data_IF_571094237236
#
_entry.id   IF_571094237236
#
_cell.length_a   1.000
_cell.length_b   1.000
_cell.length_c   1.000
_cell.angle_alpha   90.00
_cell.angle_beta   90.00
_cell.angle_gamma   90.00
#
_symmetry.space_group_name_H-M   'P 1'
#
loop_
_entity.id
_entity.type
_entity.pdbx_description
1 polymer ?
#
# COMPACT_ATOMS: atom_id res chain seq x y z
N UNK A 1 2.73 27.29 -24.08
CA UNK A 1 1.95 26.11 -23.45
C UNK A 1 2.30 25.74 -21.78
N UNK A 2 1.25 26.06 -20.90
CA UNK A 2 1.68 25.61 -19.72
C UNK A 2 1.80 24.12 -19.51
N UNK A 3 3.32 23.08 -19.61
CA UNK A 3 3.22 22.09 -19.31
C UNK A 3 3.79 21.77 -17.97
N UNK A 4 4.19 22.77 -16.76
CA UNK A 4 4.39 22.73 -15.90
C UNK A 4 3.44 22.09 -15.13
N UNK A 5 1.86 22.70 -15.18
CA UNK A 5 0.87 22.44 -14.67
C UNK A 5 0.03 21.38 -14.75
N UNK A 6 0.21 20.56 -15.57
CA UNK A 6 -0.29 19.67 -16.14
C UNK A 6 0.43 18.16 -15.58
N UNK A 7 1.94 18.58 -15.48
CA UNK A 7 3.07 17.72 -14.74
C UNK A 7 2.56 17.73 -13.67
N UNK A 8 2.43 18.49 -12.55
CA UNK A 8 2.47 18.93 -11.01
C UNK A 8 0.72 18.09 -10.90
N UNK A 9 -0.55 18.40 -11.94
CA UNK A 9 -1.65 17.85 -11.54
C UNK A 9 -1.59 16.13 -11.87
N UNK A 10 -0.61 15.19 -13.11
CA UNK A 10 -0.09 14.08 -12.53
C UNK A 10 0.08 13.54 -11.65
N UNK A 11 0.95 14.40 -10.66
CA UNK A 11 1.86 13.96 -9.42
C UNK A 11 0.44 13.75 -8.51
N UNK A 12 -0.02 14.95 -8.65
CA UNK A 12 -1.12 15.16 -7.75
C UNK A 12 -2.15 13.46 -7.74
N UNK A 13 -2.83 13.02 -9.11
CA UNK A 13 -3.55 12.66 -9.32
C UNK A 13 -3.05 11.18 -8.86
N UNK A 14 -2.12 10.34 -8.94
CA UNK A 14 -1.31 9.57 -8.70
C UNK A 14 -1.39 9.36 -7.21
N UNK A 15 -0.88 10.85 -6.74
CA UNK A 15 -0.48 10.05 -5.19
C UNK A 15 -2.56 10.35 -4.33
N UNK A 16 -2.88 10.88 -4.89
CA UNK A 16 -4.48 10.79 -4.44
C UNK A 16 -5.34 9.54 -4.50
N UNK A 17 -4.58 8.86 -6.22
CA UNK A 17 -5.25 7.79 -6.19
C UNK A 17 -4.52 6.40 -5.20
N UNK A 18 -3.34 6.91 -5.59
CA UNK A 18 -2.28 5.53 -4.02
C UNK A 18 -3.58 5.98 -2.40
N UNK A 19 -3.11 7.14 -2.26
CA UNK A 19 -4.29 7.13 -1.07
C UNK A 19 -5.41 6.43 -0.59
N UNK A 20 -6.47 6.87 -1.81
CA UNK A 20 -7.83 6.04 -1.77
C UNK A 20 -8.04 4.34 -2.05
N UNK A 21 -6.80 4.12 -2.98
CA UNK A 21 -6.69 2.82 -2.52
C UNK A 21 -5.97 2.07 -1.24
N UNK A 22 -5.24 2.66 -0.67
CA UNK A 22 -4.95 2.44 0.60
C UNK A 22 -5.60 2.47 2.10
N UNK A 23 -6.79 3.23 1.47
CA UNK A 23 -7.58 3.62 2.22
C UNK A 23 -8.89 2.28 1.99
N UNK A 24 -9.07 2.04 0.97
CA UNK A 24 -9.85 0.52 0.70
C UNK A 24 -9.20 -0.64 0.82
N UNK A 25 -7.71 -0.71 1.04
CA UNK A 25 -6.65 -1.87 1.33
C UNK A 25 -6.54 -1.97 3.07
N UNK A 26 -6.51 -0.78 3.90
CA UNK A 26 -6.77 -0.79 5.10
C UNK A 26 -7.50 -1.46 5.54
N UNK A 27 -9.12 -1.21 4.82
CA UNK A 27 -10.69 -1.98 5.17
C UNK A 27 -10.44 -3.04 5.14
N UNK A 28 -9.57 -3.76 3.77
CA UNK A 28 -9.82 -4.98 3.20
C UNK A 28 -9.00 -5.87 4.21
N UNK A 29 -8.05 -5.01 4.89
CA UNK A 29 -7.12 -6.18 5.78
C UNK A 29 -7.11 -5.82 7.29
N UNK A 30 -8.61 -5.06 7.41
CA UNK A 30 -9.15 -5.67 8.77
C UNK A 30 -10.15 -6.67 8.65
N UNK A 31 -10.70 -6.62 7.76
CA UNK A 31 -11.71 -7.38 7.25
C UNK A 31 -10.98 -8.98 7.74
N UNK A 32 -10.01 -9.02 6.86
CA UNK A 32 -8.87 -9.90 7.07
C UNK A 32 -8.26 -10.93 8.48
N UNK A 33 -8.61 -9.96 9.01
CA UNK A 33 -7.95 -9.90 10.71
C UNK A 33 -9.32 -10.76 11.20
N UNK A 34 -10.31 -10.48 11.23
CA UNK A 34 -11.51 -11.34 11.22
C UNK A 34 -12.07 -12.72 11.51
N UNK A 35 -10.87 -13.00 10.69
CA UNK A 35 -11.02 -14.77 10.55
C UNK A 35 -10.06 -14.93 11.78
N UNK A 36 -10.09 -16.66 11.87
CA UNK A 36 -9.43 -16.89 12.90
C UNK A 36 -8.33 -17.41 12.31
N UNK A 37 -6.89 -17.34 12.74
CA UNK A 37 -5.35 -17.85 12.46
C UNK A 37 -5.35 -18.73 11.80
N UNK A 38 -4.56 -18.72 10.81
CA UNK A 38 -4.42 -19.91 9.98
C UNK A 38 -6.12 -20.49 8.99
N UNK A 39 -7.48 -19.79 9.01
CA UNK A 39 -8.01 -20.05 7.89
C UNK A 39 -7.80 -19.08 6.70
N UNK A 40 -8.69 -19.23 5.50
CA UNK A 40 -8.59 -18.67 4.69
C UNK A 40 -7.31 -19.37 3.59
N UNK A 41 -6.13 -18.51 3.34
CA UNK A 41 -4.89 -19.00 2.76
C UNK A 41 -3.71 -19.71 3.97
N UNK A 42 -4.48 -19.63 5.02
CA UNK A 42 -3.44 -20.45 5.79
C UNK A 42 -2.11 -19.68 6.67
N UNK A 43 -0.91 -20.18 6.76
CA UNK A 43 -0.01 -19.55 7.05
C UNK A 43 1.37 -19.31 5.79
N UNK A 44 0.44 -18.73 4.80
CA UNK A 44 1.12 -19.17 3.52
C UNK A 44 0.98 -17.62 2.95
N UNK A 45 2.53 -17.64 2.48
CA UNK A 45 3.07 -15.99 1.96
C UNK A 45 3.65 -15.87 0.96
N UNK A 46 3.69 -15.80 -0.55
CA UNK A 46 2.81 -15.20 -1.23
C UNK A 46 2.02 -15.93 -1.98
N UNK A 47 1.95 -16.95 -2.02
CA UNK A 47 0.78 -17.98 -2.63
C UNK A 47 -0.45 -18.47 -1.46
N UNK A 48 -1.55 -19.12 -1.87
CA UNK A 48 -2.26 -18.79 -1.26
C UNK A 48 -3.02 -20.80 -0.97
N UNK A 49 -2.85 -21.49 0.25
CA UNK A 49 -2.68 -22.98 0.02
C UNK A 49 -2.21 -23.65 -0.92
N UNK A 50 -1.03 -23.43 -1.72
CA UNK A 50 -0.22 -23.56 -2.39
C UNK A 50 -0.31 -23.40 -3.99
N UNK A 51 -1.74 -22.29 -4.11
CA UNK A 51 -2.09 -22.35 -5.21
C UNK A 51 -2.31 -19.98 -5.33
N UNK A 52 -2.67 -19.80 -6.94
CA UNK A 52 -2.58 -18.38 -6.91
C UNK A 52 -4.10 -17.80 -7.27
N UNK A 53 -4.57 -18.87 -7.53
CA UNK A 53 -6.09 -18.38 -7.46
C UNK A 53 -6.59 -19.31 -6.15
N UNK A 54 -7.08 -18.50 -5.41
CA UNK A 54 -8.06 -19.03 -4.19
C UNK A 54 -8.90 -19.82 -4.25
N UNK A 55 -9.00 -20.75 -2.96
CA UNK A 55 -10.48 -21.43 -3.02
C UNK A 55 -11.52 -20.85 -2.89
N UNK A 56 -12.63 -20.95 -3.59
CA UNK A 56 -14.12 -19.87 -3.24
C UNK A 56 -14.65 -19.87 -1.99
N UNK A 57 -13.31 -19.60 -1.03
CA UNK A 57 -14.02 -19.44 0.51
C UNK A 57 -13.68 -18.17 0.97
N UNK A 58 -14.54 -17.42 1.29
CA UNK A 58 -14.80 -16.17 1.77
C UNK A 58 -13.32 -15.33 2.39
N UNK A 59 -12.81 -16.49 3.18
CA UNK A 59 -12.02 -16.04 4.33
C UNK A 59 -10.26 -15.49 2.95
N UNK A 60 -10.25 -16.63 2.34
CA UNK A 60 -9.22 -16.39 1.34
C UNK A 60 -9.39 -15.35 0.24
N UNK A 61 -10.36 -15.12 -0.26
CA UNK A 61 -10.87 -14.33 -1.39
C UNK A 61 -10.52 -12.93 -0.44
N UNK A 62 -10.80 -12.41 0.95
CA UNK A 62 -10.28 -11.63 1.50
C UNK A 62 -9.17 -10.94 1.59
N UNK A 63 -8.37 -12.23 1.64
CA UNK A 63 -7.03 -11.95 1.94
C UNK A 63 -5.99 -12.02 0.44
N UNK A 64 -6.74 -12.68 -0.89
CA UNK A 64 -6.26 -12.19 -1.54
C UNK A 64 -6.61 -11.26 -2.18
N UNK A 65 -7.63 -10.65 -1.75
CA UNK A 65 -8.03 -9.47 -2.32
C UNK A 65 -7.27 -8.38 -1.93
N UNK A 66 -7.03 -8.48 -0.38
CA UNK A 66 -6.08 -7.52 0.07
C UNK A 66 -4.74 -7.36 -0.62
N UNK A 67 -3.80 -8.63 -0.73
CA UNK A 67 -2.75 -8.85 -1.33
C UNK A 67 -2.70 -7.96 -2.90
N UNK A 68 -3.96 -8.39 -3.27
CA UNK A 68 -3.96 -7.74 -5.00
C UNK A 68 -4.42 -6.22 -4.60
N UNK A 69 -4.81 -5.54 -4.08
CA UNK A 69 -4.79 -4.47 -3.50
C UNK A 69 -3.40 -3.75 -2.82
N UNK A 70 -2.51 -4.85 -2.19
CA UNK A 70 -1.38 -4.44 -2.10
C UNK A 70 -0.22 -3.77 -2.97
N UNK A 71 -0.34 -4.82 -3.75
CA UNK A 71 0.05 -4.76 -5.10
C UNK A 71 -0.42 -3.51 -6.04
N UNK A 72 -1.35 -3.11 -5.92
CA UNK A 72 -1.98 -1.74 -6.38
C UNK A 72 -1.53 -0.82 -5.87
N UNK A 73 -1.43 -0.82 -4.83
CA UNK A 73 -0.62 0.15 -4.26
C UNK A 73 0.49 0.06 -4.32
N UNK A 74 1.41 -0.41 -4.53
CA UNK A 74 2.96 -0.67 -4.77
C UNK A 74 3.16 0.08 -6.29
N UNK A 75 2.21 -0.25 -6.97
CA UNK A 75 2.25 0.16 -8.74
C UNK A 75 2.16 1.39 -8.64
N UNK A 76 0.98 1.88 -7.73
CA UNK A 76 0.70 3.86 -7.22
C UNK A 76 1.62 4.02 -7.21
N UNK A 77 1.65 4.00 -6.06
CA UNK A 77 3.25 4.53 -5.21
C UNK A 77 4.19 4.64 -5.90
N UNK A 78 4.89 3.70 -6.51
CA UNK A 78 5.74 3.72 -7.59
C UNK A 78 5.98 4.79 -8.32
N UNK A 79 4.62 4.23 -9.14
CA UNK A 79 4.48 5.70 -10.34
C UNK A 79 4.46 6.86 -9.81
N UNK A 80 3.90 7.30 -8.31
CA UNK A 80 3.84 8.53 -8.04
C UNK A 80 5.43 9.04 -7.70
N UNK A 81 6.32 7.97 -7.06
CA UNK A 81 7.97 8.07 -6.70
C UNK A 81 8.67 8.73 -7.78
N UNK A 82 8.22 7.83 -9.23
CA UNK A 82 8.59 8.23 -10.40
C UNK A 82 8.43 9.80 -10.87
N UNK A 83 7.11 9.81 -11.03
CA UNK A 83 6.07 10.90 -11.56
C UNK A 83 6.98 12.30 -10.64
N UNK A 84 7.37 12.31 -9.47
CA UNK A 84 7.34 13.58 -8.29
C UNK A 84 9.25 13.64 -8.69
N UNK A 85 10.00 12.29 -8.99
CA UNK A 85 11.64 12.54 -9.24
C UNK A 85 11.71 13.32 -10.71
N UNK A 86 11.05 12.21 -11.74
CA UNK A 86 11.39 13.20 -13.30
C UNK A 86 10.86 14.69 -13.56
N UNK A 87 9.64 14.76 -12.96
CA UNK A 87 8.96 16.31 -12.88
C UNK A 87 10.08 17.58 -12.39
N UNK A 88 11.03 18.44 -13.24
CA UNK A 88 12.41 19.47 -12.44
C UNK A 88 10.80 20.29 -11.67
N UNK A 89 9.95 20.46 -11.61
CA UNK A 89 9.30 21.75 -10.77
C UNK A 89 8.75 20.87 -9.83
N UNK A 90 8.65 19.47 -9.48
CA UNK A 90 8.43 19.03 -8.20
C UNK A 90 9.31 19.13 -7.17
N UNK A 91 8.63 20.14 -6.62
CA UNK A 91 9.58 20.65 -4.69
C UNK A 91 10.13 19.18 -4.07
N UNK A 92 11.22 19.69 -3.75
CA UNK A 92 12.08 18.57 -2.69
C UNK A 92 11.37 17.81 -1.83
N UNK A 93 10.56 18.51 -1.14
CA UNK A 93 9.57 18.14 -0.05
C UNK A 93 8.42 16.93 -1.05
N UNK A 94 7.99 17.25 -1.95
CA UNK A 94 7.03 16.49 -2.63
C UNK A 94 8.08 14.76 -3.34
N UNK A 95 9.12 15.09 -3.68
CA UNK A 95 10.04 14.05 -3.73
C UNK A 95 10.79 13.15 -2.52
N UNK A 96 10.74 13.80 -0.95
CA UNK A 96 11.25 13.14 -0.47
C UNK A 96 10.12 12.61 0.09
N UNK A 97 8.82 12.81 0.63
CA UNK A 97 7.96 12.68 0.84
C UNK A 97 7.31 10.85 -0.27
N UNK A 98 7.59 11.09 -1.03
CA UNK A 98 7.14 9.95 -2.16
C UNK A 98 8.48 8.69 -1.87
N UNK A 99 9.17 9.30 -1.42
CA UNK A 99 10.43 8.37 -1.72
C UNK A 99 10.62 7.47 -0.25
N UNK A 100 10.01 8.49 0.24
CA UNK A 100 9.66 8.20 2.12
C UNK A 100 8.85 6.96 1.96
N UNK A 101 7.56 7.80 1.63
CA UNK A 101 6.49 6.81 1.90
C UNK A 101 6.60 4.88 0.96
N UNK A 102 7.40 5.04 -0.35
CA UNK A 102 7.75 4.05 -1.33
C UNK A 102 8.39 3.37 0.01
N UNK A 103 9.28 3.89 0.51
CA UNK A 103 10.39 2.79 1.22
C UNK A 103 9.96 2.15 2.60
N UNK A 104 8.80 2.79 3.58
CA UNK A 104 7.93 2.49 4.52
C UNK A 104 6.62 1.54 3.60
N UNK A 105 6.50 1.63 2.42
CA UNK A 105 5.26 0.57 1.39
C UNK A 105 6.52 -0.82 1.49
N UNK A 106 7.64 -0.26 0.88
CA UNK A 106 8.49 -1.87 1.15
C UNK A 106 8.47 -2.25 1.99
N UNK A 107 9.10 -1.56 3.41
CA UNK A 107 8.97 -2.68 4.54
C UNK A 107 8.08 -3.10 5.03
N UNK A 108 6.53 -2.18 4.82
CA UNK A 108 5.54 -2.77 5.18
C UNK A 108 4.94 -3.76 4.54
N UNK A 109 4.98 -4.31 2.96
CA UNK A 109 5.12 -5.77 2.55
C UNK A 109 5.62 -6.92 3.16
N UNK A 110 7.27 -6.64 3.65
CA UNK A 110 7.92 -7.88 4.27
C UNK A 110 7.22 -7.66 5.76
N UNK A 111 6.78 -6.81 6.45
CA UNK A 111 6.31 -7.14 7.79
C UNK A 111 4.69 -7.76 7.62
N UNK A 112 4.11 -7.35 6.93
CA UNK A 112 2.55 -8.01 6.04
C UNK A 112 2.73 -9.25 5.87
N UNK A 113 3.66 -9.76 4.72
CA UNK A 113 3.99 -11.41 4.41
C UNK A 113 4.75 -11.73 5.85
N UNK A 114 5.10 -11.60 6.84
CA UNK A 114 5.22 -12.06 8.17
C UNK A 114 4.51 -11.99 9.06
N UNK A 115 3.31 -11.37 8.90
CA UNK A 115 2.03 -11.22 9.61
C UNK A 115 1.03 -12.73 9.88
N UNK A 116 1.30 -13.01 7.80
CA UNK A 116 0.40 -13.93 7.09
C UNK A 116 1.34 -15.38 7.89
N UNK A 117 3.13 -15.65 7.93
CA UNK A 117 3.49 -16.09 8.10
C UNK A 117 3.76 -16.60 9.28
N UNK A 118 3.37 -15.91 10.17
CA UNK A 118 3.75 -16.43 11.86
C UNK A 118 1.95 -16.52 12.41
N UNK A 119 0.86 -16.94 11.86
CA UNK A 119 -0.46 -16.23 12.59
C UNK A 119 -0.57 -15.18 13.10
N UNK A 120 -0.32 -13.90 13.10
CA UNK A 120 -0.63 -12.70 13.13
C UNK A 120 -0.41 -12.53 14.42
N UNK A 121 1.10 -12.62 15.18
CA UNK A 121 1.31 -12.28 16.33
C UNK A 121 1.25 -10.97 16.90
N UNK A 122 0.59 -10.65 17.90
CA UNK A 122 -0.03 -9.34 18.30
C UNK A 122 0.77 -8.00 18.18
N UNK A 123 2.21 -8.16 18.54
CA UNK A 123 3.06 -7.38 18.45
C UNK A 123 3.95 -7.37 16.98
N UNK A 124 3.87 -8.27 15.56
CA UNK A 124 3.82 -8.18 14.37
C UNK A 124 2.21 -7.15 13.76
N UNK A 125 1.46 -7.39 13.95
CA UNK A 125 0.16 -6.65 13.66
C UNK A 125 -0.11 -5.63 14.26
N UNK A 126 0.46 -5.05 15.18
CA UNK A 126 0.33 -3.76 15.67
C UNK A 126 1.77 -3.18 14.57
N UNK A 127 3.04 -3.87 14.61
CA UNK A 127 3.81 -2.83 13.98
C UNK A 127 3.71 -2.73 12.53
N UNK A 128 2.68 -3.83 11.66
CA UNK A 128 2.22 -3.43 10.41
C UNK A 128 0.77 -2.48 10.32
N UNK A 129 0.29 -2.61 11.18
CA UNK A 129 -0.48 -1.04 11.54
C UNK A 129 -0.04 -0.12 11.20
N UNK A 130 1.31 0.04 12.15
CA UNK A 130 1.38 1.19 12.34
C UNK A 130 2.74 2.18 11.49
N UNK A 131 3.17 1.22 10.13
CA UNK A 131 3.91 1.21 9.31
C UNK A 131 2.41 1.32 8.33
N UNK A 132 1.83 1.23 7.98
CA UNK A 132 0.31 1.63 7.38
C UNK A 132 -0.18 2.90 7.70
N UNK A 133 -0.13 3.21 9.24
CA UNK A 133 -0.94 4.43 9.68
C UNK A 133 0.29 5.48 9.06
N UNK A 134 1.54 5.34 9.17
CA UNK A 134 2.90 6.35 8.56
C UNK A 134 2.98 6.10 7.12
N UNK A 135 2.63 5.43 6.11
CA UNK A 135 2.75 4.97 5.02
C UNK A 135 1.49 6.04 4.25
N UNK A 136 -0.06 5.92 4.97
CA UNK A 136 -1.14 6.92 4.68
C UNK A 136 -0.74 8.48 5.08
N UNK A 137 -0.32 8.85 6.12
CA UNK A 137 0.11 9.83 6.46
C UNK A 137 0.92 10.74 5.57
N UNK A 138 2.30 9.92 5.08
CA UNK A 138 2.89 10.38 4.14
C UNK A 138 2.65 10.65 2.56
N UNK A 139 1.85 9.77 2.66
CA UNK A 139 1.07 9.59 0.94
C UNK A 139 0.10 11.16 0.88
N UNK A 140 -0.76 11.46 2.15
CA UNK A 140 -1.40 12.42 1.90
C UNK A 140 -0.51 13.49 2.14
N UNK A 141 0.37 13.57 2.90
CA UNK A 141 1.54 14.93 2.55
C UNK A 141 2.23 15.51 1.98
N UNK A 142 2.34 14.12 1.01
CA UNK A 142 2.58 13.94 -0.39
C UNK A 142 1.59 14.91 -1.70
N UNK A 143 0.36 14.24 -1.17
CA UNK A 143 -0.96 14.73 -1.88
C UNK A 143 -1.04 15.96 -1.76
N UNK A 144 -0.92 16.51 -0.52
CA UNK A 144 -1.00 17.66 -0.35
C UNK A 144 -0.25 18.73 -0.77
N UNK A 145 0.85 18.28 -0.90
CA UNK A 145 2.56 19.18 -1.04
C UNK A 145 2.11 19.42 -3.04
N UNK A 146 1.90 18.04 -3.67
CA UNK A 146 1.61 18.64 -5.25
C UNK A 146 0.41 19.06 -5.35
N UNK A 147 -0.84 19.49 -4.69
CA UNK A 147 -1.89 20.21 -4.87
C UNK A 147 -1.91 21.72 -4.86
N UNK A 148 -0.19 22.15 -4.00
CA UNK A 148 0.01 23.60 -3.40
C UNK A 148 0.97 24.13 -4.99
#
# INVERSE_FOLDING_TARGET
MDNSGDEMTRVYRLALATLLVTLALIVVGSLARLHPAGTGCGNEWPLCNGQIIPPLEWAALVEVAHRVLAVSVLLLAGATTIAACVTPVASARVRALAVSGLAVLLLQIVVGGLTAVLAAPALVAVLHLTAAMLFIGLTLAATAAAAA
#
